data_IF_777284750660
#
_entry.id   IF_777284750660
#
_cell.length_a   1.000
_cell.length_b   1.000
_cell.length_c   1.000
_cell.angle_alpha   90.00
_cell.angle_beta   90.00
_cell.angle_gamma   90.00
#
_symmetry.space_group_name_H-M   'P 1'
#
loop_
_entity.id
_entity.type
_entity.pdbx_description
1 polymer ?
#
# COMPACT_ATOMS: atom_id res chain seq x y z
N UNK A 1 2.99 -13.72 12.87
CA UNK A 1 1.96 -13.41 12.05
C UNK A 1 0.46 -13.69 12.71
N UNK A 2 -0.16 -12.78 12.03
CA UNK A 2 -1.47 -13.06 12.67
C UNK A 2 -2.23 -13.25 11.19
N UNK A 3 -2.98 -14.52 10.48
CA UNK A 3 -3.46 -14.88 9.44
C UNK A 3 -5.32 -14.72 9.53
N UNK A 4 -5.28 -14.14 8.68
CA UNK A 4 -7.21 -14.03 8.52
C UNK A 4 -7.86 -14.56 7.63
N UNK A 5 -9.14 -14.70 7.24
CA UNK A 5 -9.87 -15.13 6.08
C UNK A 5 -10.04 -14.15 5.10
N UNK A 6 -9.65 -14.29 3.96
CA UNK A 6 -9.39 -13.45 2.80
C UNK A 6 -10.76 -13.31 2.14
N UNK A 7 -12.02 -12.18 2.95
CA UNK A 7 -13.46 -12.50 2.47
C UNK A 7 -14.26 -14.31 2.59
N UNK A 8 -14.36 -14.44 1.20
CA UNK A 8 -15.23 -15.92 1.14
C UNK A 8 -14.75 -16.89 0.39
N UNK A 9 -13.10 -16.55 0.27
CA UNK A 9 -12.41 -17.18 -0.74
C UNK A 9 -12.01 -18.35 -0.11
N UNK A 10 -11.90 -18.91 1.03
CA UNK A 10 -11.33 -20.17 1.49
C UNK A 10 -9.64 -19.71 1.95
N UNK A 11 -9.24 -18.57 1.11
CA UNK A 11 -7.26 -18.31 1.67
C UNK A 11 -7.60 -17.88 2.69
N UNK A 12 -6.30 -18.06 3.30
CA UNK A 12 -5.93 -17.13 4.70
C UNK A 12 -4.43 -16.08 4.29
N UNK A 13 -4.32 -14.93 4.35
CA UNK A 13 -3.76 -13.95 4.11
C UNK A 13 -3.28 -13.40 5.39
N UNK A 14 -2.06 -13.06 5.89
CA UNK A 14 -1.61 -12.02 6.32
C UNK A 14 -2.24 -11.03 6.76
N UNK A 15 -1.77 -10.36 8.39
CA UNK A 15 -2.86 -9.35 8.97
C UNK A 15 -1.97 -8.51 8.32
N UNK A 16 -0.90 -8.42 7.17
CA UNK A 16 -0.15 -7.11 6.76
C UNK A 16 -0.13 -7.55 5.47
N UNK A 17 0.08 -6.57 4.43
CA UNK A 17 0.07 -6.97 2.95
C UNK A 17 1.10 -6.27 2.60
N UNK A 18 2.38 -7.04 1.93
CA UNK A 18 3.73 -5.96 1.15
C UNK A 18 3.34 -5.77 -0.33
N UNK A 19 3.23 -4.03 -0.51
CA UNK A 19 2.61 -3.39 -1.55
C UNK A 19 4.59 -3.43 -2.55
N UNK A 20 4.73 -4.10 -3.36
CA UNK A 20 6.15 -4.14 -3.96
C UNK A 20 6.01 -2.63 -5.28
N UNK A 21 5.64 -1.88 -4.86
CA UNK A 21 5.84 -0.81 -5.81
C UNK A 21 7.30 0.44 -6.02
N UNK A 22 8.06 -0.48 -4.85
CA UNK A 22 9.28 -0.18 -5.15
C UNK A 22 10.21 -0.71 -5.76
N UNK A 23 10.15 -2.02 -5.80
CA UNK A 23 10.65 -2.91 -6.44
C UNK A 23 10.74 -2.59 -7.91
N UNK A 24 12.09 -3.12 -8.04
CA UNK A 24 12.73 -2.64 -9.83
C UNK A 24 13.09 -1.66 -10.57
N UNK A 25 12.53 -0.21 -9.68
CA UNK A 25 13.11 1.12 -9.26
C UNK A 25 13.48 1.65 -8.31
N UNK A 26 13.03 2.17 -7.19
CA UNK A 26 13.93 2.74 -5.84
C UNK A 26 14.90 1.79 -5.37
N UNK A 27 14.04 0.49 -5.33
CA UNK A 27 14.71 -0.87 -4.84
C UNK A 27 15.09 -1.36 -6.01
N UNK A 28 16.53 -1.96 -6.07
CA UNK A 28 17.53 -2.76 -6.82
C UNK A 28 17.37 -4.25 -6.42
N UNK A 29 17.72 -5.04 -7.33
CA UNK A 29 17.34 -6.19 -7.57
C UNK A 29 17.73 -6.70 -6.22
N UNK A 30 19.06 -6.87 -5.50
CA UNK A 30 19.64 -7.31 -4.30
C UNK A 30 18.72 -6.47 -2.86
N UNK A 31 18.25 -5.64 -3.28
CA UNK A 31 17.29 -4.27 -1.93
C UNK A 31 15.53 -5.26 -1.88
N UNK A 32 15.26 -5.05 -3.11
CA UNK A 32 13.91 -5.99 -3.34
C UNK A 32 14.18 -7.14 -2.64
N UNK A 33 15.19 -8.11 -2.77
CA UNK A 33 15.13 -9.89 -2.61
C UNK A 33 15.43 -9.69 -0.82
N UNK A 34 15.92 -8.43 -0.07
CA UNK A 34 16.51 -8.38 1.38
C UNK A 34 14.91 -7.97 1.75
N UNK A 35 14.79 -7.07 1.43
CA UNK A 35 12.98 -6.92 1.76
C UNK A 35 12.07 -7.80 1.81
N UNK A 36 11.75 -8.43 0.35
CA UNK A 36 10.98 -9.81 0.14
C UNK A 36 11.43 -10.86 1.90
N UNK A 37 13.03 -11.42 1.69
CA UNK A 37 13.30 -12.15 2.77
C UNK A 37 12.66 -11.89 4.14
N UNK A 38 12.66 -10.12 4.55
CA UNK A 38 12.52 -9.98 5.84
C UNK A 38 11.12 -9.63 5.80
N UNK A 39 10.30 -9.46 5.08
CA UNK A 39 8.70 -10.04 4.78
C UNK A 39 8.36 -11.44 5.38
N UNK A 40 9.04 -12.67 4.82
CA UNK A 40 8.65 -13.73 4.95
C UNK A 40 9.44 -14.06 5.92
N UNK A 41 10.76 -13.77 6.80
CA UNK A 41 11.04 -14.16 8.15
C UNK A 41 9.69 -13.12 9.23
N UNK A 42 9.37 -12.30 8.94
CA UNK A 42 8.34 -11.95 9.57
C UNK A 42 7.17 -12.85 9.43
N UNK A 43 6.36 -13.74 8.69
CA UNK A 43 5.67 -14.27 8.34
C UNK A 43 4.59 -13.65 7.56
N UNK A 44 4.93 -12.98 6.72
CA UNK A 44 4.12 -12.11 5.56
C UNK A 44 3.34 -12.81 4.34
N UNK A 45 2.81 -13.16 3.55
CA UNK A 45 2.36 -14.39 2.84
C UNK A 45 1.81 -13.69 1.63
N UNK A 46 1.08 -12.02 1.80
CA UNK A 46 0.33 -11.38 1.08
C UNK A 46 0.76 -10.19 0.10
N UNK A 47 1.41 -10.57 -0.72
CA UNK A 47 1.97 -9.77 -1.70
C UNK A 47 0.93 -8.93 -2.51
N UNK A 48 1.22 -7.44 -2.75
CA UNK A 48 0.45 -6.83 -3.62
C UNK A 48 1.48 -6.49 -4.66
N UNK A 49 1.33 -6.60 -5.95
CA UNK A 49 1.39 -6.11 -6.81
C UNK A 49 1.18 -5.48 -8.02
N UNK A 50 2.00 -5.32 -9.27
CA UNK A 50 0.84 -4.59 -10.39
C UNK A 50 1.95 -5.07 -11.50
N UNK A 51 1.39 -5.97 -12.91
CA UNK A 51 1.69 -7.09 -13.99
C UNK A 51 3.06 -7.30 -13.96
N UNK A 52 4.35 -6.44 -13.32
CA UNK A 52 5.71 -7.00 -12.91
C UNK A 52 5.72 -7.92 -11.62
N UNK A 53 6.73 -8.56 -11.60
CA UNK A 53 7.28 -9.30 -10.98
C UNK A 53 6.24 -11.09 -10.67
N UNK A 54 6.70 -11.76 -9.52
CA UNK A 54 7.04 -13.31 -9.83
C UNK A 54 6.78 -14.38 -8.78
N UNK A 55 5.89 -15.45 -8.61
CA UNK A 55 6.84 -16.64 -7.60
C UNK A 55 5.57 -17.23 -7.08
N UNK A 56 5.71 -18.69 -7.14
CA UNK A 56 4.55 -19.75 -6.62
C UNK A 56 4.60 -19.71 -4.32
N UNK A 57 3.56 -20.19 -3.96
CA UNK A 57 3.42 -20.60 -2.52
C UNK A 57 3.07 -18.71 -2.26
N UNK A 58 2.38 -18.00 -3.17
CA UNK A 58 2.27 -16.58 -2.07
C UNK A 58 0.66 -16.46 -2.96
N UNK A 59 -0.18 -15.46 -1.89
CA UNK A 59 -1.49 -14.92 -2.44
C UNK A 59 -1.09 -13.63 -3.09
N UNK A 60 -0.88 -13.88 -4.34
CA UNK A 60 -0.22 -12.71 -5.40
C UNK A 60 -2.04 -11.71 -5.76
N UNK A 61 -1.73 -10.55 -4.90
CA UNK A 61 -2.48 -9.71 -5.98
C UNK A 61 -1.92 -8.74 -6.91
N UNK A 62 -2.83 -8.52 -7.81
CA UNK A 62 -2.15 -7.76 -9.21
C UNK A 62 -3.44 -7.28 -9.83
N UNK A 63 -3.51 -6.31 -10.83
CA UNK A 63 -4.12 -5.17 -11.54
C UNK A 63 -3.78 -4.99 -12.65
N UNK A 64 -5.37 -4.74 -13.40
CA UNK A 64 -5.03 -4.80 -14.84
C UNK A 64 -6.34 -3.92 -15.45
N UNK A 65 -5.71 -2.27 -15.54
CA UNK A 65 -6.29 -0.99 -15.75
C UNK A 65 -5.39 -0.16 -17.36
N UNK A 66 -4.38 -0.08 -16.46
CA UNK A 66 -3.38 1.05 -17.28
C UNK A 66 -3.01 0.79 -18.82
N UNK A 67 -2.38 1.53 -19.27
CA UNK A 67 -2.01 1.65 -20.95
C UNK A 67 -0.80 0.28 -20.44
N UNK A 68 -0.74 -0.79 -20.89
CA UNK A 68 0.55 -1.22 -20.80
C UNK A 68 1.14 -1.08 -22.58
N UNK A 69 0.45 -0.65 -23.29
CA UNK A 69 1.15 -0.63 -24.75
C UNK A 69 0.71 0.91 -25.13
N UNK A 70 0.99 1.12 -26.99
CA UNK A 70 0.41 1.93 -27.07
C UNK A 70 -0.76 1.98 -28.18
N UNK A 71 -1.41 0.51 -27.98
CA UNK A 71 -2.68 -0.05 -28.66
C UNK A 71 -3.55 0.74 -28.13
N UNK A 72 -5.13 0.74 -28.65
CA UNK A 72 -6.27 1.76 -28.38
C UNK A 72 -6.48 0.81 -27.27
N UNK A 73 -6.62 -0.52 -27.53
CA UNK A 73 -7.52 -1.26 -26.27
C UNK A 73 -6.73 -1.66 -25.33
N UNK A 74 -5.07 -0.93 -24.90
CA UNK A 74 -4.17 -1.61 -24.12
C UNK A 74 -4.49 -1.09 -22.78
N UNK A 75 -6.09 -0.45 -22.26
CA UNK A 75 -6.32 -0.43 -21.29
C UNK A 75 -7.29 -0.40 -20.76
N UNK A 76 -8.26 -0.21 -19.86
CA UNK A 76 -9.63 -0.42 -19.10
C UNK A 76 -10.07 -1.56 -18.81
N UNK A 77 -11.54 -1.55 -18.54
CA UNK A 77 -11.73 -3.05 -18.02
C UNK A 77 -12.32 -3.91 -19.60
N UNK A 78 -12.27 -3.75 -20.61
CA UNK A 78 -12.91 -4.10 -21.79
C UNK A 78 -12.33 -5.58 -21.43
N UNK A 79 -13.27 -6.51 -21.77
CA UNK A 79 -12.80 -8.23 -21.62
C UNK A 79 -11.33 -8.58 -22.23
N UNK A 80 -11.09 -7.65 -23.43
CA UNK A 80 -9.60 -8.07 -24.35
C UNK A 80 -8.80 -7.82 -23.30
N UNK A 81 -8.87 -6.38 -22.82
CA UNK A 81 -7.59 -6.04 -21.90
C UNK A 81 -7.61 -6.98 -20.57
N UNK A 82 -8.84 -7.10 -19.97
CA UNK A 82 -8.25 -8.23 -19.07
C UNK A 82 -7.90 -9.25 -19.44
N UNK A 83 -8.35 -9.85 -20.59
CA UNK A 83 -7.34 -11.57 -20.58
C UNK A 83 -6.14 -11.50 -20.91
N UNK A 84 -6.17 -10.20 -21.90
CA UNK A 84 -4.64 -10.13 -22.21
C UNK A 84 -3.64 -10.19 -20.74
N UNK A 85 -4.06 -8.59 -20.08
CA UNK A 85 -3.25 -8.28 -18.48
C UNK A 85 -3.19 -9.83 -18.09
N UNK A 86 -4.42 -10.18 -17.67
CA UNK A 86 -4.22 -11.76 -16.33
C UNK A 86 -3.21 -12.48 -17.51
N UNK A 87 -3.06 -12.95 -18.84
CA UNK A 87 -2.05 -14.14 -19.13
C UNK A 87 -0.66 -13.50 -19.30
N UNK A 88 -0.57 -12.46 -19.10
CA UNK A 88 1.13 -11.42 -19.16
C UNK A 88 1.43 -11.35 -17.81
N UNK A 89 0.46 -11.04 -17.01
CA UNK A 89 0.87 -11.33 -15.25
C UNK A 89 0.99 -12.40 -14.88
N UNK A 90 0.25 -13.92 -15.46
CA UNK A 90 0.37 -15.13 -14.66
C UNK A 90 2.32 -15.56 -16.31
N UNK A 91 2.27 -15.08 -17.23
CA UNK A 91 3.92 -15.43 -17.55
C UNK A 91 4.97 -14.82 -16.77
N UNK A 92 4.36 -13.23 -16.52
CA UNK A 92 5.61 -12.25 -15.68
C UNK A 92 5.91 -13.01 -14.20
N UNK A 93 4.60 -13.31 -13.48
CA UNK A 93 4.87 -14.16 -12.12
C UNK A 93 5.28 -15.44 -12.46
N UNK A 94 5.38 -16.21 -13.33
CA UNK A 94 5.94 -17.08 -13.78
C UNK A 94 5.36 -18.37 -12.66
N UNK A 95 3.59 -17.85 -12.84
CA UNK A 95 3.00 -19.00 -12.39
C UNK A 95 1.52 -19.09 -12.61
N UNK A 96 0.99 -19.44 -12.34
CA UNK A 96 -0.44 -20.47 -12.71
C UNK A 96 -1.65 -19.96 -12.16
N UNK A 97 -1.67 -18.89 -11.24
CA UNK A 97 -2.53 -18.36 -10.49
C UNK A 97 -2.16 -17.11 -10.08
N UNK A 98 -3.20 -15.94 -10.38
CA UNK A 98 -3.42 -14.62 -9.41
C UNK A 98 -4.72 -14.49 -8.88
N UNK A 99 -4.64 -13.32 -8.08
CA UNK A 99 -5.56 -12.88 -7.43
C UNK A 99 -6.09 -11.68 -8.45
N UNK A 100 -6.79 -11.31 -9.54
CA UNK A 100 -6.85 -9.84 -10.36
C UNK A 100 -7.59 -8.71 -9.10
N UNK A 101 -7.28 -8.15 -8.75
CA UNK A 101 -8.21 -6.72 -7.93
C UNK A 101 -7.63 -5.63 -8.91
N UNK A 102 -9.05 -5.16 -9.87
CA UNK A 102 -9.37 -3.80 -10.13
C UNK A 102 -9.80 -2.84 -9.60
N UNK A 103 -8.92 -1.89 -9.48
CA UNK A 103 -8.45 -0.94 -9.35
C UNK A 103 -8.81 0.49 -10.55
N UNK A 104 -9.07 1.73 -10.25
CA UNK A 104 -8.43 2.98 -10.94
C UNK A 104 -7.43 3.21 -10.76
N UNK A 105 -6.17 3.34 -11.18
CA UNK A 105 -4.84 3.65 -10.80
C UNK A 105 -4.49 4.89 -11.94
N UNK A 106 -4.24 6.21 -11.37
CA UNK A 106 -3.71 6.89 -11.95
C UNK A 106 -2.33 6.84 -12.66
N UNK A 107 -1.63 7.71 -13.50
CA UNK A 107 -0.61 7.30 -14.26
C UNK A 107 0.49 8.04 -13.06
N UNK A 108 1.54 7.45 -12.55
CA UNK A 108 3.24 8.50 -12.37
C UNK A 108 3.77 7.30 -13.07
N UNK A 109 4.58 7.72 -13.82
CA UNK A 109 5.74 7.38 -14.61
C UNK A 109 7.00 8.66 -14.16
N UNK A 110 7.83 8.62 -13.72
CA UNK A 110 9.10 9.62 -13.33
C UNK A 110 10.02 9.03 -12.86
N UNK A 111 11.30 9.43 -12.97
CA UNK A 111 12.54 9.30 -12.63
C UNK A 111 12.58 10.16 -11.45
N UNK A 112 13.05 10.11 -10.08
CA UNK A 112 12.65 10.78 -8.88
C UNK A 112 14.22 10.99 -8.30
N UNK A 113 14.95 12.14 -8.68
CA UNK A 113 15.95 13.01 -7.56
C UNK A 113 15.99 12.47 -6.23
N UNK A 114 17.00 12.19 -5.28
CA UNK A 114 17.19 11.22 -4.39
C UNK A 114 16.80 12.26 -3.09
N UNK A 115 16.04 12.10 -1.83
CA UNK A 115 16.34 12.82 -1.10
C UNK A 115 14.99 13.75 -0.21
N UNK A 116 14.07 14.10 -1.24
CA UNK A 116 12.42 14.42 -1.43
C UNK A 116 11.72 13.89 -1.28
N UNK A 117 10.53 13.69 -0.24
CA UNK A 117 9.05 13.09 0.14
C UNK A 117 8.35 13.56 -1.47
N UNK A 118 7.51 12.45 -1.42
CA UNK A 118 6.33 12.65 -2.58
C UNK A 118 5.52 13.71 -2.27
N UNK A 119 5.58 14.55 -1.11
CA UNK A 119 4.83 15.67 -1.31
C UNK A 119 5.15 16.87 -2.10
N UNK A 120 6.51 17.05 -2.10
CA UNK A 120 7.42 17.91 -2.81
C UNK A 120 7.87 17.40 -4.01
N UNK A 121 7.99 16.63 -4.46
CA UNK A 121 8.22 15.97 -5.90
C UNK A 121 7.36 15.60 -6.54
N UNK A 122 5.65 15.69 -6.13
CA UNK A 122 4.55 15.19 -6.66
C UNK A 122 3.66 16.08 -6.82
N UNK A 123 3.22 17.04 -7.55
CA UNK A 123 2.00 17.87 -7.53
C UNK A 123 0.77 17.41 -7.38
N UNK A 124 0.48 16.38 -7.79
CA UNK A 124 -1.06 15.45 -7.59
C UNK A 124 -1.22 15.26 -5.94
N UNK A 125 0.52 14.67 -5.40
CA UNK A 125 0.45 14.41 -4.19
C UNK A 125 0.52 15.76 -3.12
N UNK A 126 1.53 16.91 -3.89
CA UNK A 126 0.73 18.59 -3.38
C UNK A 126 -0.22 18.83 -2.79
N UNK A 127 -1.06 18.75 -4.12
CA UNK A 127 -2.55 19.34 -4.59
C UNK A 127 -3.50 18.37 -3.62
N UNK A 128 -3.07 17.19 -2.50
CA UNK A 128 -4.15 16.56 -2.19
C UNK A 128 -3.87 16.51 -0.56
N UNK A 129 -2.61 17.14 -0.73
CA UNK A 129 -2.12 16.92 1.16
C UNK A 129 -1.09 17.92 1.50
N UNK A 130 -0.72 18.69 1.08
CA UNK A 130 -0.25 19.97 1.34
C UNK A 130 -0.76 21.23 1.66
N UNK A 131 -2.44 20.93 1.94
CA UNK A 131 -2.90 21.91 2.89
C UNK A 131 -2.49 22.12 4.23
N UNK A 132 -2.37 23.46 5.16
CA UNK A 132 -1.69 23.81 6.38
C UNK A 132 -2.16 22.64 6.95
N UNK A 133 -3.49 22.06 7.49
CA UNK A 133 -4.37 21.95 8.46
C UNK A 133 -4.15 20.20 8.79
N UNK A 134 -3.15 19.15 7.60
CA UNK A 134 -2.56 17.95 6.89
C UNK A 134 -1.66 18.31 7.73
N UNK A 135 -0.28 19.07 7.60
CA UNK A 135 0.27 19.44 8.31
C UNK A 135 0.66 19.58 10.01
N UNK A 136 -0.25 20.21 10.27
CA UNK A 136 -0.82 20.38 11.79
C UNK A 136 -1.42 18.65 12.43
N UNK A 137 -2.46 18.02 12.10
CA UNK A 137 -2.14 16.78 12.20
C UNK A 137 -1.38 15.73 12.07
N UNK A 138 -0.59 15.67 10.94
CA UNK A 138 0.67 15.17 11.10
C UNK A 138 1.49 15.11 12.71
N UNK A 139 1.86 17.04 12.67
CA UNK A 139 2.45 16.96 14.05
C UNK A 139 1.78 16.87 14.92
N UNK A 140 0.17 16.52 15.44
CA UNK A 140 -0.06 16.09 16.63
C UNK A 140 -0.37 15.15 16.63
N UNK A 141 -0.14 14.03 15.68
CA UNK A 141 -0.33 12.96 15.44
C UNK A 141 1.16 12.08 16.44
N UNK A 142 2.46 12.89 15.54
CA UNK A 142 3.49 12.63 15.75
C UNK A 142 3.68 12.75 17.07
N UNK A 143 2.98 13.60 17.69
CA UNK A 143 3.29 13.77 19.46
C UNK A 143 2.44 13.01 20.00
N UNK A 144 1.27 12.45 19.76
CA UNK A 144 0.76 11.40 20.46
C UNK A 144 1.31 9.83 20.47
N UNK A 145 2.21 9.83 19.34
CA UNK A 145 3.06 8.73 19.28
C UNK A 145 3.80 8.52 20.10
N UNK A 146 4.82 9.62 20.12
CA UNK A 146 5.61 9.89 21.18
C UNK A 146 5.08 9.81 22.46
N UNK A 147 3.98 10.41 22.94
CA UNK A 147 3.40 10.19 24.23
C UNK A 147 2.98 8.79 24.39
N UNK A 148 2.76 7.81 23.57
CA UNK A 148 2.26 6.66 23.54
C UNK A 148 3.78 5.79 23.32
N UNK A 149 4.97 6.29 23.32
CA UNK A 149 5.94 5.29 23.11
C UNK A 149 5.80 4.53 21.61
N UNK A 150 5.49 5.02 20.71
CA UNK A 150 4.84 4.13 19.39
C UNK A 150 5.57 4.99 18.50
N UNK A 151 6.41 4.20 17.07
CA UNK A 151 6.90 4.97 16.20
C UNK A 151 5.68 4.97 15.34
N UNK A 152 5.38 6.17 14.68
CA UNK A 152 4.34 7.02 13.82
C UNK A 152 3.99 5.72 12.84
N UNK A 153 4.67 5.05 12.16
CA UNK A 153 4.17 4.63 11.01
C UNK A 153 3.71 3.19 11.39
N UNK A 154 4.04 2.69 12.92
CA UNK A 154 3.73 1.31 13.45
C UNK A 154 2.25 1.64 14.03
N UNK A 155 1.86 2.97 14.42
CA UNK A 155 1.09 3.91 15.24
C UNK A 155 -0.35 3.16 13.92
N UNK A 156 0.23 4.43 12.71
CA UNK A 156 -1.04 4.63 12.16
C UNK A 156 -1.30 3.50 11.24
N UNK A 157 -0.49 2.35 10.86
CA UNK A 157 -0.60 1.01 10.28
C UNK A 157 -1.61 0.31 11.62
N UNK A 158 -1.02 -0.17 12.54
CA UNK A 158 -2.33 -0.61 13.80
C UNK A 158 -3.55 0.17 13.74
N UNK A 159 -3.12 1.06 13.55
CA UNK A 159 -4.73 2.35 13.62
C UNK A 159 -5.70 1.49 12.60
N UNK A 160 -5.72 1.46 11.48
CA UNK A 160 -5.89 1.19 9.93
C UNK A 160 -6.34 -0.70 10.03
N UNK A 161 -4.97 -1.40 10.67
CA UNK A 161 -5.49 -2.89 11.28
C UNK A 161 -6.75 -3.54 12.38
N UNK A 162 -6.81 -2.26 12.91
CA UNK A 162 -7.88 -2.31 13.94
C UNK A 162 -9.21 -2.37 13.32
N UNK A 163 -9.41 -1.36 12.84
CA UNK A 163 -10.67 -1.62 11.45
C UNK A 163 -11.19 -2.97 11.19
N UNK A 164 -12.38 -3.47 11.89
CA UNK A 164 -13.42 -4.66 11.52
C UNK A 164 -13.30 -5.20 10.17
N UNK A 165 -13.44 -3.68 9.40
CA UNK A 165 -13.80 -4.27 7.69
C UNK A 165 -12.42 -4.62 6.99
N UNK A 166 -11.29 -4.39 7.83
CA UNK A 166 -9.95 -3.67 7.24
C UNK A 166 -9.48 -5.76 7.11
N UNK A 167 -8.85 -6.49 5.88
CA UNK A 167 -8.19 -7.76 6.12
C UNK A 167 -6.70 -7.22 6.56
N UNK A 168 -6.46 -6.73 5.82
CA UNK A 168 -4.68 -6.53 5.67
C UNK A 168 -4.37 -4.87 5.57
N UNK A 169 -4.06 -4.23 5.50
CA UNK A 169 -3.45 -2.53 5.62
C UNK A 169 -2.26 -3.21 4.45
N UNK A 170 -1.73 -2.74 3.17
CA UNK A 170 -1.02 -2.67 2.66
C UNK A 170 0.16 -1.65 3.03
N UNK A 171 1.14 -2.31 3.32
CA UNK A 171 2.77 -1.93 3.72
C UNK A 171 3.61 -1.55 2.81
N UNK A 172 4.59 -0.20 2.46
CA UNK A 172 5.58 -0.44 1.94
C UNK A 172 6.69 0.43 2.07
N UNK A 173 7.94 -0.45 1.41
CA UNK A 173 8.88 0.65 2.09
C UNK A 173 10.40 0.47 0.69
N UNK A 174 11.26 1.36 0.95
CA UNK A 174 12.19 1.45 0.31
C UNK A 174 13.13 0.52 0.37
N UNK A 175 13.29 0.17 1.56
CA UNK A 175 14.67 -0.36 2.35
C UNK A 175 14.11 -1.46 3.59
N UNK A 176 14.97 -1.87 4.22
CA UNK A 176 14.82 -2.77 4.93
C UNK A 176 14.12 -2.34 6.50
N UNK A 177 15.34 -1.32 6.46
CA UNK A 177 15.50 -0.14 7.80
C UNK A 177 13.31 0.54 7.72
N UNK A 178 13.16 1.06 7.19
CA UNK A 178 12.27 1.63 7.01
C UNK A 178 10.52 0.34 6.90
N UNK A 179 10.91 -0.85 6.55
CA UNK A 179 10.26 -2.16 6.62
C UNK A 179 10.09 -2.74 7.74
N UNK A 180 11.06 -2.48 8.92
CA UNK A 180 10.96 -2.53 10.14
C UNK A 180 9.96 -1.93 11.27
N UNK A 181 9.76 -0.79 10.58
CA UNK A 181 8.48 -0.02 11.82
C UNK A 181 7.27 -0.69 11.57
N UNK A 182 6.92 -0.60 9.72
CA UNK A 182 5.39 -1.08 9.55
C UNK A 182 5.44 -2.12 10.22
N UNK A 183 6.91 -3.42 10.17
CA UNK A 183 6.22 -4.90 10.62
C UNK A 183 6.08 -4.93 12.00
N UNK A 184 6.68 -3.91 12.64
CA UNK A 184 6.24 -3.66 14.28
C UNK A 184 5.17 -3.60 14.28
N UNK A 185 4.44 -3.10 13.37
CA UNK A 185 2.75 -2.39 14.11
C UNK A 185 1.89 -3.53 14.26
N UNK A 186 1.88 -4.66 14.04
CA UNK A 186 1.20 -5.84 14.64
C UNK A 186 1.44 -6.68 16.46
N UNK A 187 2.45 -5.63 16.68
CA UNK A 187 2.62 -5.77 18.19
C UNK A 187 2.14 -4.51 18.72
N UNK A 188 0.88 -3.90 18.55
CA UNK A 188 0.45 -2.81 19.10
C UNK A 188 -0.91 -3.35 18.83
N UNK A 189 -1.76 -3.37 19.73
CA UNK A 189 -3.23 -3.58 19.83
C UNK A 189 -3.58 -2.76 20.59
N UNK A 190 -4.71 -1.68 19.62
CA UNK A 190 -5.44 -0.36 19.83
C UNK A 190 -7.02 -0.86 20.80
N UNK A 191 -7.50 -0.65 21.58
CA UNK A 191 -8.76 -0.18 21.98
C UNK A 191 -9.43 0.35 20.87
N UNK A 192 -10.68 0.38 21.44
CA UNK A 192 -11.68 1.27 20.34
C UNK A 192 -11.80 2.68 20.61
N UNK A 193 -11.16 3.09 21.82
CA UNK A 193 -11.01 4.25 22.66
C UNK A 193 -9.97 4.89 22.42
N UNK A 194 -9.11 3.83 21.88
CA UNK A 194 -7.37 4.55 21.71
C UNK A 194 -8.06 5.01 20.00
N UNK A 195 -8.51 4.19 19.40
CA UNK A 195 -8.47 4.15 17.79
C UNK A 195 -9.35 5.34 17.62
N UNK A 196 -10.48 5.81 18.57
CA UNK A 196 -11.43 6.90 18.58
C UNK A 196 -10.64 8.45 18.91
N UNK A 197 -9.61 8.20 19.76
CA UNK A 197 -8.67 9.36 20.46
C UNK A 197 -7.72 9.51 19.20
N UNK A 198 -7.47 8.86 18.51
CA UNK A 198 -6.77 8.73 17.20
C UNK A 198 -7.21 9.66 15.76
N UNK A 199 -8.30 9.36 15.63
CA UNK A 199 -9.13 9.60 14.78
C UNK A 199 -9.40 10.64 15.28
N UNK A 200 -10.07 11.37 16.45
CA UNK A 200 -10.27 12.86 16.89
C UNK A 200 -8.74 13.72 16.65
N UNK A 201 -7.62 13.47 15.98
CA UNK A 201 -6.57 14.52 15.82
C UNK A 201 -7.11 15.24 14.84
N UNK A 202 -7.99 14.65 13.68
CA UNK A 202 -8.40 14.91 12.42
C UNK A 202 -9.43 15.88 12.24
N UNK A 203 -9.95 16.60 11.14
CA UNK A 203 -11.17 17.34 11.15
C UNK A 203 -11.95 15.96 11.03
N UNK A 204 -13.57 16.57 11.90
CA UNK A 204 -14.69 15.96 11.69
C UNK A 204 -15.59 16.93 11.22
N UNK A 205 -16.56 16.53 10.11
CA UNK A 205 -16.35 15.65 9.66
C UNK A 205 -15.36 15.86 8.77
N UNK A 206 -14.18 14.29 8.69
CA UNK A 206 -13.57 14.21 7.28
C UNK A 206 -13.77 14.46 6.23
N UNK A 207 -12.96 15.22 5.34
CA UNK A 207 -13.47 15.46 3.88
C UNK A 207 -13.83 14.20 3.16
N UNK A 208 -15.05 14.20 2.41
CA UNK A 208 -15.34 13.15 1.76
C UNK A 208 -14.12 12.37 0.60
N UNK A 209 -13.24 12.82 0.23
CA UNK A 209 -12.17 11.79 -0.52
C UNK A 209 -10.97 12.78 0.01
N UNK A 210 -9.32 12.23 0.16
CA UNK A 210 -8.56 12.59 -0.33
C UNK A 210 -7.93 13.02 -1.61
N UNK A 211 -9.20 13.45 -2.77
CA UNK A 211 -8.99 13.86 -3.70
C UNK A 211 -9.52 15.41 -3.44
N UNK A 212 -8.90 16.28 -2.80
CA UNK A 212 -8.95 17.59 -2.91
C UNK A 212 -9.05 18.66 -4.13
N UNK A 213 -7.83 17.48 -4.84
CA UNK A 213 -7.81 18.40 -6.56
C UNK A 213 -8.75 18.20 -7.14
N UNK A 214 -10.01 16.92 -6.95
CA UNK A 214 -11.09 16.90 -7.51
C UNK A 214 -12.20 18.41 -6.83
N UNK A 215 -11.95 18.86 -5.64
CA UNK A 215 -13.05 19.77 -5.33
C UNK A 215 -12.41 20.89 -5.91
N UNK A 216 -11.56 21.33 -5.88
CA UNK A 216 -10.92 23.14 -6.15
C UNK A 216 -11.05 22.66 -8.16
N UNK A 217 -12.37 22.46 -8.36
CA UNK A 217 -12.62 22.84 -10.20
C UNK A 217 -13.84 23.89 -10.21
#
# INVERSE_FOLDING_TARGET
MEYRAFGRTGIRVSALCFGTMSFGGDADQASSAAMYRACRDAGINFFDTADQYNRDELVIATKCFNPTHTDLDARGNSRRHVTRAIEASLKRLQTDRVLDIQERHGRARRQVEHGTGRLSTNKMYEARYGEPWMHEVASKFVACCRGRGHHPVSLAVAWVAAHPAVTAPIIGARNVEQLRASLDSVKIRLTPGQRTGTAALSRTPPPATDRLEEQKK
#
